data_IF_787719584327
#
_entry.id   IF_787719584327
#
_cell.length_a   1.000
_cell.length_b   1.000
_cell.length_c   1.000
_cell.angle_alpha   90.00
_cell.angle_beta   90.00
_cell.angle_gamma   90.00
#
_symmetry.space_group_name_H-M   'P 1'
#
loop_
_entity.id
_entity.type
_entity.pdbx_description
1 polymer ?
#
# COMPACT_ATOMS: atom_id res chain seq x y z
N UNK A 1 -14.25 -2.55 -29.73
CA UNK A 1 -15.35 -2.39 -28.55
C UNK A 1 -15.23 -1.11 -27.28
N UNK A 2 -15.63 -0.23 -27.70
CA UNK A 2 -15.49 0.89 -26.85
C UNK A 2 -15.85 1.20 -25.60
N UNK A 3 -15.60 0.56 -24.10
CA UNK A 3 -15.84 1.23 -22.96
C UNK A 3 -15.71 2.43 -22.39
N UNK A 4 -16.77 3.13 -22.17
CA UNK A 4 -16.37 4.63 -21.69
C UNK A 4 -16.94 4.38 -20.07
N UNK A 5 -15.86 4.69 -19.52
CA UNK A 5 -16.01 4.75 -18.03
C UNK A 5 -16.05 6.62 -17.76
N UNK A 6 -17.44 6.49 -16.92
CA UNK A 6 -17.58 8.09 -16.49
C UNK A 6 -17.63 8.14 -15.31
N UNK A 7 -15.93 9.22 -14.61
CA UNK A 7 -15.62 9.42 -13.39
C UNK A 7 -16.72 10.73 -13.33
N UNK A 8 -17.29 11.12 -12.11
CA UNK A 8 -17.87 12.30 -11.54
C UNK A 8 -16.86 13.04 -10.47
N UNK A 9 -16.39 14.23 -10.88
CA UNK A 9 -16.11 15.00 -9.87
C UNK A 9 -16.75 15.78 -10.52
N UNK A 10 -17.26 16.85 -9.32
CA UNK A 10 -18.08 18.42 -8.65
C UNK A 10 -18.04 19.13 -10.04
N UNK A 11 -18.84 19.24 -10.37
CA UNK A 11 -19.55 20.17 -11.72
C UNK A 11 -19.22 19.82 -13.17
N UNK A 12 -17.65 19.32 -13.28
CA UNK A 12 -17.19 19.01 -14.59
C UNK A 12 -17.41 17.80 -15.34
N UNK A 13 -17.50 16.63 -15.96
CA UNK A 13 -17.51 15.52 -16.35
C UNK A 13 -16.24 15.55 -17.46
N UNK A 14 -14.77 15.00 -16.95
CA UNK A 14 -13.86 14.74 -17.64
C UNK A 14 -13.94 13.28 -18.62
N UNK A 15 -13.98 13.25 -19.81
CA UNK A 15 -14.20 12.14 -20.29
C UNK A 15 -13.13 11.47 -20.86
N UNK A 16 -12.33 10.49 -19.84
CA UNK A 16 -10.81 9.85 -20.72
C UNK A 16 -11.46 8.54 -21.68
N UNK A 17 -11.01 8.82 -23.37
CA UNK A 17 -11.57 7.54 -23.86
C UNK A 17 -10.12 6.98 -24.10
N UNK A 18 -10.15 6.23 -23.58
CA UNK A 18 -8.60 4.98 -23.92
C UNK A 18 -9.50 4.03 -24.58
N UNK A 19 -8.99 4.31 -25.77
CA UNK A 19 -8.90 4.02 -27.03
C UNK A 19 -7.84 2.42 -27.27
N UNK A 20 -8.27 1.67 -27.28
CA UNK A 20 -7.62 0.48 -27.21
C UNK A 20 -7.45 -0.03 -29.12
N UNK A 21 -6.78 0.03 -29.81
CA UNK A 21 -6.10 -0.83 -30.89
C UNK A 21 -5.26 -1.66 -30.90
N UNK A 22 -5.53 -2.65 -30.95
CA UNK A 22 -5.44 -4.15 -30.68
C UNK A 22 -4.77 -4.87 -31.84
N UNK A 23 -4.42 -3.87 -33.22
CA UNK A 23 -4.04 -4.76 -34.29
C UNK A 23 -2.50 -4.00 -34.57
N UNK A 24 -2.09 -2.88 -33.99
CA UNK A 24 -0.68 -1.83 -33.94
C UNK A 24 0.16 -2.56 -32.78
N UNK A 25 -0.59 -3.11 -31.86
CA UNK A 25 1.04 -3.92 -30.44
C UNK A 25 1.68 -4.77 -31.00
N UNK A 26 1.62 -5.79 -32.06
CA UNK A 26 2.64 -6.99 -32.43
C UNK A 26 3.75 -6.25 -33.21
N UNK A 27 4.12 -4.81 -33.75
CA UNK A 27 5.06 -4.61 -34.72
C UNK A 27 6.13 -3.75 -34.17
N UNK A 28 6.13 -3.44 -32.41
CA UNK A 28 6.78 -2.10 -32.26
C UNK A 28 7.82 -2.80 -30.94
N UNK A 29 7.88 -4.03 -30.59
CA UNK A 29 9.02 -4.16 -29.61
C UNK A 29 9.92 -4.49 -29.17
N UNK A 30 10.82 -3.76 -30.46
CA UNK A 30 12.45 -3.89 -29.79
C UNK A 30 12.85 -2.46 -29.30
N UNK A 31 12.27 -1.69 -29.00
CA UNK A 31 12.44 -0.36 -28.21
C UNK A 31 12.92 -0.42 -26.71
N UNK A 32 12.51 -1.69 -25.64
CA UNK A 32 12.87 -1.52 -24.32
C UNK A 32 13.99 -2.49 -24.01
N UNK A 33 15.41 -1.90 -23.80
CA UNK A 33 15.87 -2.79 -23.71
C UNK A 33 16.41 -3.78 -22.20
N UNK A 34 15.59 -3.18 -21.37
CA UNK A 34 15.99 -3.88 -19.84
C UNK A 34 14.77 -4.35 -18.56
N UNK A 35 13.38 -4.28 -19.39
CA UNK A 35 12.37 -4.78 -19.26
C UNK A 35 11.59 -5.56 -19.99
N UNK A 36 11.94 -6.15 -20.75
CA UNK A 36 11.28 -7.28 -21.29
C UNK A 36 10.56 -8.62 -20.66
N UNK A 37 9.38 -8.20 -19.99
CA UNK A 37 8.47 -9.50 -19.50
C UNK A 37 8.57 -10.87 -20.12
N UNK A 38 9.71 -11.26 -19.88
CA UNK A 38 10.01 -12.75 -20.74
C UNK A 38 8.80 -13.54 -19.98
N UNK A 39 8.13 -14.65 -20.43
CA UNK A 39 7.09 -15.32 -19.74
C UNK A 39 8.09 -16.25 -18.77
N UNK A 40 7.76 -17.22 -18.41
CA UNK A 40 8.58 -18.53 -17.77
C UNK A 40 9.31 -19.40 -18.65
N UNK A 41 8.94 -19.33 -19.89
CA UNK A 41 8.33 -20.58 -21.07
C UNK A 41 9.51 -19.84 -22.22
N UNK A 42 9.52 -18.64 -22.19
CA UNK A 42 10.71 -17.83 -23.24
C UNK A 42 11.94 -18.13 -23.38
N UNK A 43 12.81 -18.98 -22.30
CA UNK A 43 13.75 -19.88 -22.67
C UNK A 43 13.53 -21.33 -23.22
N UNK A 44 12.09 -21.69 -23.18
CA UNK A 44 12.44 -22.89 -23.15
C UNK A 44 11.90 -23.29 -25.05
N UNK A 45 12.93 -23.98 -25.58
CA UNK A 45 12.75 -23.91 -27.13
C UNK A 45 11.95 -25.15 -27.58
N UNK A 46 11.80 -26.40 -26.74
CA UNK A 46 11.42 -27.43 -26.81
C UNK A 46 9.88 -27.67 -26.26
N UNK A 47 8.85 -27.45 -26.14
CA UNK A 47 7.81 -27.55 -25.79
C UNK A 47 6.90 -28.49 -26.11
N UNK A 48 6.42 -29.46 -25.54
CA UNK A 48 5.20 -30.68 -25.47
C UNK A 48 4.07 -30.15 -26.20
N UNK A 49 3.22 -30.44 -26.74
CA UNK A 49 1.78 -30.46 -27.08
C UNK A 49 1.23 -29.69 -26.38
N UNK A 50 1.25 -30.29 -24.78
CA UNK A 50 0.66 -29.43 -23.76
C UNK A 50 1.02 -28.38 -23.36
N UNK A 51 2.52 -27.78 -23.25
CA UNK A 51 2.75 -27.36 -23.04
C UNK A 51 3.02 -26.10 -24.01
N UNK A 52 2.86 -25.82 -25.43
CA UNK A 52 2.32 -25.34 -26.52
C UNK A 52 1.15 -24.90 -26.10
N UNK A 53 0.19 -25.16 -25.57
CA UNK A 53 -1.24 -25.35 -25.88
C UNK A 53 -1.12 -24.33 -24.60
N UNK A 54 -0.89 -24.73 -23.30
CA UNK A 54 -0.71 -23.83 -22.50
C UNK A 54 -0.26 -22.71 -22.46
N UNK A 55 0.72 -22.44 -23.15
CA UNK A 55 1.59 -21.15 -23.51
C UNK A 55 0.79 -20.53 -24.06
N UNK A 56 0.20 -20.44 -25.13
CA UNK A 56 -0.82 -20.13 -26.25
C UNK A 56 -1.77 -19.47 -25.31
N UNK A 57 -2.48 -19.74 -24.89
CA UNK A 57 -3.71 -19.70 -23.62
C UNK A 57 -2.69 -19.01 -22.85
N UNK A 58 -2.30 -19.33 -21.69
CA UNK A 58 -1.76 -18.52 -21.01
C UNK A 58 -1.25 -16.81 -21.05
N UNK A 59 -0.83 -17.20 -22.20
CA UNK A 59 -0.25 -15.34 -23.05
C UNK A 59 -1.60 -14.71 -23.70
N UNK A 60 -2.61 -15.34 -24.04
CA UNK A 60 -3.67 -14.55 -25.02
C UNK A 60 -4.47 -14.41 -23.34
N UNK A 61 -4.45 -15.04 -22.23
CA UNK A 61 -5.09 -14.43 -21.37
C UNK A 61 -4.42 -13.36 -19.87
N UNK A 62 -2.80 -13.48 -20.20
CA UNK A 62 -1.98 -12.55 -19.97
C UNK A 62 -2.54 -11.29 -19.96
N UNK A 63 -2.04 -11.05 -21.51
CA UNK A 63 -1.86 -9.75 -22.29
C UNK A 63 -3.20 -9.05 -22.39
N UNK A 64 -4.72 -9.77 -22.14
CA UNK A 64 -5.87 -9.81 -21.62
C UNK A 64 -5.58 -8.29 -20.56
N UNK A 65 -5.42 -9.32 -19.23
CA UNK A 65 -5.40 -8.85 -17.92
C UNK A 65 -4.34 -7.77 -17.11
N UNK A 66 -3.32 -7.79 -18.49
CA UNK A 66 -1.88 -7.46 -18.16
C UNK A 66 -1.86 -6.27 -19.42
N UNK A 67 -2.48 -5.12 -19.74
CA UNK A 67 -2.26 -4.66 -21.20
C UNK A 67 -0.88 -3.78 -21.10
N UNK A 68 -0.06 -4.05 -21.64
CA UNK A 68 1.41 -3.06 -21.85
C UNK A 68 0.55 -1.47 -22.20
N UNK A 69 1.34 -0.92 -21.15
CA UNK A 69 1.31 0.46 -21.73
C UNK A 69 2.37 1.16 -22.18
N UNK A 70 2.52 2.00 -23.38
CA UNK A 70 3.80 2.45 -23.88
C UNK A 70 3.71 3.68 -23.32
N UNK A 71 4.95 3.54 -23.75
CA UNK A 71 6.08 5.13 -23.03
C UNK A 71 5.38 6.31 -23.43
N UNK A 72 4.43 6.51 -24.49
CA UNK A 72 3.93 7.66 -24.84
C UNK A 72 2.78 7.74 -24.12
N UNK A 73 1.99 6.78 -23.51
CA UNK A 73 1.20 6.80 -23.10
C UNK A 73 1.37 7.57 -21.54
N UNK A 74 2.20 7.09 -21.21
CA UNK A 74 3.06 7.68 -19.82
C UNK A 74 3.28 9.54 -19.98
N UNK A 75 3.76 9.81 -21.01
CA UNK A 75 4.14 11.11 -20.94
C UNK A 75 2.85 11.49 -21.28
N UNK A 76 1.74 11.13 -22.06
CA UNK A 76 0.22 11.83 -22.45
C UNK A 76 -0.60 12.17 -21.24
N UNK A 77 -0.32 10.78 -20.41
CA UNK A 77 -0.54 11.28 -18.52
C UNK A 77 -0.08 12.11 -17.99
N UNK A 78 1.14 12.28 -17.87
CA UNK A 78 1.85 13.16 -16.64
C UNK A 78 1.62 14.80 -17.55
N UNK A 79 1.58 14.94 -18.73
CA UNK A 79 1.25 16.29 -19.48
C UNK A 79 -0.30 16.78 -19.11
N UNK A 80 -1.50 15.87 -18.94
CA UNK A 80 -2.55 16.41 -17.96
C UNK A 80 -2.51 17.18 -16.87
N UNK A 81 -1.59 16.23 -16.39
CA UNK A 81 -1.47 16.91 -14.93
C UNK A 81 -1.11 18.24 -14.74
N UNK A 82 -1.60 19.09 -13.81
CA UNK A 82 -1.39 20.82 -13.52
C UNK A 82 -0.21 20.71 -12.87
N UNK A 83 0.60 21.76 -13.42
CA UNK A 83 1.63 22.47 -12.17
C UNK A 83 1.50 23.66 -11.74
N UNK A 84 1.27 23.99 -10.69
CA UNK A 84 0.81 25.49 -10.42
C UNK A 84 2.43 26.13 -9.69
N UNK A 85 3.54 25.21 -9.47
CA UNK A 85 4.30 26.28 -8.86
C UNK A 85 5.70 25.69 -9.76
N UNK A 86 6.84 25.94 -9.59
CA UNK A 86 8.07 25.50 -9.50
C UNK A 86 8.07 24.71 -8.51
N UNK A 87 8.90 23.47 -8.97
CA UNK A 87 9.14 22.44 -7.65
C UNK A 87 10.32 22.06 -7.15
N UNK A 88 11.13 23.79 -7.58
CA UNK A 88 12.34 24.06 -6.59
C UNK A 88 12.11 25.18 -5.36
N UNK A 89 11.61 26.13 -5.97
CA UNK A 89 11.32 27.43 -5.04
C UNK A 89 9.94 27.75 -4.79
N UNK A 90 8.97 27.29 -5.21
CA UNK A 90 7.84 27.21 -5.23
C UNK A 90 6.98 28.54 -5.78
N UNK A 91 7.93 29.37 -6.85
CA UNK A 91 7.47 30.34 -7.29
C UNK A 91 6.67 30.03 -8.89
N UNK A 92 5.07 30.65 -9.03
CA UNK A 92 4.11 30.65 -9.21
C UNK A 92 4.79 31.20 -10.74
N UNK A 93 6.20 32.07 -10.99
CA UNK A 93 6.15 32.59 -12.08
C UNK A 93 7.27 31.89 -12.95
N UNK A 94 6.68 30.83 -13.73
CA UNK A 94 7.49 29.99 -14.58
C UNK A 94 7.07 29.69 -16.05
N UNK A 95 7.33 28.97 -17.29
CA UNK A 95 7.19 29.20 -18.92
C UNK A 95 7.57 27.78 -19.12
N UNK A 96 6.63 26.75 -20.12
CA UNK A 96 6.89 25.79 -21.01
C UNK A 96 8.23 26.17 -21.75
N UNK A 97 8.93 24.95 -21.48
CA UNK A 97 10.38 24.78 -22.06
C UNK A 97 10.48 23.82 -22.84
N UNK A 98 9.91 23.76 -23.75
CA UNK A 98 9.95 22.28 -24.56
C UNK A 98 9.61 20.94 -23.96
N UNK A 99 9.89 19.57 -24.09
CA UNK A 99 9.79 18.42 -23.56
C UNK A 99 11.46 17.80 -23.64
N UNK A 100 11.01 16.87 -22.40
CA UNK A 100 12.04 15.87 -22.65
C UNK A 100 11.71 14.95 -23.65
N UNK A 101 13.41 13.92 -23.36
CA UNK A 101 13.83 12.61 -24.55
C UNK A 101 12.17 12.09 -24.36
N UNK A 102 11.62 11.61 -23.64
CA UNK A 102 9.97 10.75 -23.38
C UNK A 102 8.77 11.22 -23.22
N UNK A 103 8.83 12.67 -24.03
CA UNK A 103 7.94 13.60 -24.49
C UNK A 103 7.44 14.23 -23.21
N UNK A 104 7.80 14.28 -21.78
CA UNK A 104 7.17 14.95 -20.72
C UNK A 104 7.63 16.32 -20.39
N UNK A 105 6.53 17.08 -20.34
CA UNK A 105 6.74 18.76 -20.41
C UNK A 105 7.42 19.65 -19.34
N UNK A 106 8.46 19.98 -19.80
CA UNK A 106 9.70 20.57 -19.58
C UNK A 106 8.58 22.33 -18.81
N UNK A 107 9.22 22.75 -17.79
CA UNK A 107 9.02 24.02 -17.23
C UNK A 107 9.82 24.57 -17.16
N UNK A 108 10.71 25.89 -17.26
CA UNK A 108 11.76 27.11 -16.82
C UNK A 108 11.15 27.48 -15.80
N UNK A 109 11.33 27.72 -14.56
CA UNK A 109 11.04 28.64 -13.58
C UNK A 109 12.11 30.33 -14.32
N UNK A 110 11.11 31.26 -13.75
CA UNK A 110 11.85 32.44 -14.20
C UNK A 110 12.73 33.50 -12.68
N UNK A 111 12.13 32.68 -11.69
CA UNK A 111 12.83 33.30 -10.73
C UNK A 111 14.21 32.58 -10.56
N UNK A 112 13.92 31.18 -10.16
CA UNK A 112 15.18 30.58 -9.50
C UNK A 112 16.17 29.87 -10.86
N UNK A 113 15.51 29.78 -12.47
CA UNK A 113 15.98 29.88 -13.70
C UNK A 113 16.11 28.11 -13.75
N UNK A 114 15.55 27.52 -12.93
CA UNK A 114 15.92 25.78 -12.81
C UNK A 114 14.83 25.55 -13.97
N UNK A 115 14.98 24.40 -14.64
CA UNK A 115 14.19 23.82 -15.21
C UNK A 115 13.45 22.03 -14.78
N UNK A 116 12.37 22.10 -14.31
CA UNK A 116 11.69 21.10 -14.23
C UNK A 116 10.57 20.48 -14.46
N UNK A 117 9.88 19.69 -14.68
CA UNK A 117 8.54 18.83 -14.84
C UNK A 117 7.78 18.47 -14.03
N UNK A 118 6.41 18.04 -13.95
CA UNK A 118 5.56 17.37 -12.91
C UNK A 118 5.92 16.27 -11.87
N UNK A 119 7.28 15.42 -12.31
CA UNK A 119 8.06 14.71 -11.44
C UNK A 119 9.13 14.94 -10.92
N UNK A 120 9.39 16.44 -11.06
CA UNK A 120 10.90 16.63 -10.47
C UNK A 120 10.70 17.21 -9.37
N UNK A 121 11.59 16.99 -8.26
CA UNK A 121 11.07 17.05 -6.76
C UNK A 121 10.71 16.52 -5.85
N UNK A 122 9.62 15.31 -6.94
CA UNK A 122 8.69 14.85 -6.22
C UNK A 122 9.68 13.20 -5.73
N UNK A 123 8.42 12.13 -5.13
CA UNK A 123 9.31 10.96 -4.98
C UNK A 123 9.51 9.82 -6.10
N UNK A 124 9.18 10.73 -7.35
CA UNK A 124 9.42 10.22 -8.76
C UNK A 124 10.53 10.49 -9.62
N UNK A 125 10.88 12.08 -8.67
CA UNK A 125 12.25 12.19 -9.06
C UNK A 125 13.93 11.25 -9.67
N UNK A 126 14.13 11.32 -10.72
CA UNK A 126 15.04 11.07 -11.48
C UNK A 126 15.28 9.38 -10.92
N UNK A 127 13.95 8.72 -11.61
CA UNK A 127 13.21 7.47 -11.26
C UNK A 127 13.82 6.51 -12.74
N UNK A 128 14.29 5.65 -12.69
CA UNK A 128 14.61 4.39 -13.73
C UNK A 128 13.40 3.36 -14.27
N UNK A 129 12.20 3.46 -13.90
CA UNK A 129 11.37 2.68 -13.96
C UNK A 129 10.09 3.45 -14.01
N UNK A 130 9.26 2.90 -15.33
CA UNK A 130 8.12 3.88 -15.11
C UNK A 130 7.31 3.65 -14.15
N UNK A 131 6.32 4.57 -14.32
CA UNK A 131 5.14 4.89 -13.30
C UNK A 131 4.26 4.00 -13.70
N UNK A 132 4.19 2.97 -14.69
CA UNK A 132 3.63 1.96 -14.84
C UNK A 132 3.67 0.61 -14.26
N UNK A 133 5.04 0.66 -14.23
CA UNK A 133 5.74 -0.03 -13.55
C UNK A 133 5.55 -0.17 -11.83
N UNK A 134 5.14 0.93 -11.72
CA UNK A 134 4.82 1.16 -9.88
C UNK A 134 3.50 0.83 -9.49
N UNK A 135 2.80 1.42 -10.99
CA UNK A 135 1.06 1.06 -10.83
C UNK A 135 1.31 -0.22 -10.47
N UNK A 136 1.74 -1.23 -11.56
CA UNK A 136 1.60 -3.11 -11.66
C UNK A 136 2.19 -3.33 -10.27
N UNK A 137 2.91 -2.47 -9.43
CA UNK A 137 4.06 -3.22 -8.16
C UNK A 137 2.69 -2.88 -6.80
N UNK A 138 1.98 -1.59 -7.13
CA UNK A 138 1.16 -1.43 -6.41
C UNK A 138 -0.51 -2.39 -6.48
N UNK A 139 -0.55 -2.82 -7.82
CA UNK A 139 -1.44 -3.88 -7.74
C UNK A 139 -1.37 -5.22 -7.28
N UNK A 140 0.01 -5.91 -7.47
CA UNK A 140 0.31 -6.80 -6.89
C UNK A 140 0.70 -6.55 -5.31
N UNK A 141 0.95 -5.42 -4.77
CA UNK A 141 0.66 -5.40 -3.11
C UNK A 141 -0.68 -5.43 -2.55
N UNK A 142 -1.72 -5.02 -3.72
CA UNK A 142 -3.00 -4.75 -3.21
C UNK A 142 -3.13 -6.20 -2.91
N UNK A 143 -2.85 -7.04 -3.88
CA UNK A 143 -3.39 -8.45 -3.78
C UNK A 143 -2.33 -9.89 -2.72
N UNK A 144 -1.84 -8.44 -1.76
CA UNK A 144 -0.79 -9.28 -0.79
C UNK A 144 0.07 -10.76 -1.61
N UNK A 145 1.01 -9.97 -2.56
CA UNK A 145 1.61 -10.54 -3.46
C UNK A 145 2.63 -10.30 -2.96
N UNK A 146 3.69 -11.33 -2.20
CA UNK A 146 4.92 -11.21 -1.32
C UNK A 146 6.09 -10.01 -2.37
N UNK A 147 7.03 -9.46 -1.76
CA UNK A 147 7.75 -8.88 -2.58
C UNK A 147 8.59 -9.32 -3.31
N UNK A 148 9.33 -10.55 -2.62
CA UNK A 148 9.89 -11.49 -3.79
C UNK A 148 9.05 -11.91 -4.94
N UNK A 149 7.70 -12.42 -4.74
CA UNK A 149 6.89 -12.62 -5.83
C UNK A 149 6.74 -11.68 -6.60
N UNK A 150 6.79 -10.74 -6.48
CA UNK A 150 6.38 -9.14 -7.42
C UNK A 150 7.79 -8.86 -8.08
N UNK A 151 8.94 -8.98 -7.22
CA UNK A 151 10.25 -9.23 -8.28
C UNK A 151 10.37 -9.69 -8.74
N UNK A 152 10.20 -11.63 -8.80
CA UNK A 152 10.25 -12.29 -9.74
C UNK A 152 9.12 -12.17 -11.01
N UNK A 153 7.95 -11.70 -10.56
CA UNK A 153 6.67 -11.37 -11.73
C UNK A 153 7.03 -10.25 -12.54
N UNK A 154 7.53 -9.01 -11.93
CA UNK A 154 7.74 -7.98 -12.67
C UNK A 154 9.38 -7.90 -13.01
N UNK A 155 9.75 -8.66 -12.93
CA UNK A 155 11.66 -8.46 -13.01
C UNK A 155 12.77 -7.46 -12.90
N UNK A 156 11.32 -6.60 -11.48
CA UNK A 156 12.23 -5.64 -11.06
C UNK A 156 13.50 -6.29 -10.11
N UNK A 157 14.52 -5.65 -9.61
CA UNK A 157 15.28 -5.99 -8.30
C UNK A 157 14.74 -5.93 -6.86
N UNK A 158 14.84 -6.81 -6.51
CA UNK A 158 14.51 -6.86 -5.16
C UNK A 158 14.52 -5.61 -4.11
N UNK A 159 15.71 -5.12 -4.07
CA UNK A 159 16.11 -3.47 -3.63
C UNK A 159 15.01 -2.73 -4.69
N UNK A 160 14.76 -2.60 -5.83
CA UNK A 160 14.04 -1.85 -6.45
C UNK A 160 12.38 -1.77 -5.92
N UNK A 161 11.84 -3.12 -5.45
CA UNK A 161 10.94 -3.16 -4.71
C UNK A 161 10.53 -2.71 -3.07
N UNK A 162 11.85 -2.90 -2.63
CA UNK A 162 11.84 -2.27 -0.92
C UNK A 162 12.21 -0.80 -1.32
N UNK A 163 12.65 -0.20 -2.17
CA UNK A 163 13.09 1.18 -2.31
C UNK A 163 11.32 2.10 -2.77
N UNK A 164 10.69 1.22 -3.33
CA UNK A 164 9.16 1.90 -3.39
C UNK A 164 8.55 1.32 -2.03
N UNK A 165 8.46 0.63 -1.58
CA UNK A 165 8.21 0.38 0.07
C UNK A 165 8.31 1.31 0.45
N UNK A 166 9.14 1.73 0.65
CA UNK A 166 9.40 2.82 1.64
C UNK A 166 9.60 3.97 1.37
N UNK A 167 8.67 4.16 -0.19
CA UNK A 167 7.90 5.32 -1.00
C UNK A 167 6.82 5.63 -0.41
N UNK A 168 6.04 4.48 -0.30
CA UNK A 168 4.84 4.24 -0.13
C UNK A 168 4.86 4.41 1.66
N UNK A 169 5.64 3.94 2.38
CA UNK A 169 5.66 3.81 3.59
C UNK A 169 5.62 5.78 4.08
N UNK A 170 6.34 6.30 3.55
CA UNK A 170 6.77 8.11 3.66
C UNK A 170 5.26 8.78 3.30
N UNK A 171 4.63 8.39 2.17
CA UNK A 171 3.63 8.76 1.68
C UNK A 171 1.90 8.25 2.94
N UNK A 172 2.21 7.34 3.78
CA UNK A 172 1.28 7.01 4.31
C UNK A 172 1.26 6.81 5.75
N UNK A 173 2.69 7.94 6.33
CA UNK A 173 2.88 7.58 7.30
C UNK A 173 2.29 8.14 8.47
N UNK A 174 1.39 9.54 7.35
CA UNK A 174 0.35 9.72 8.75
C UNK A 174 -1.16 9.60 8.17
N UNK A 175 -1.50 8.67 7.57
CA UNK A 175 -2.68 8.27 7.18
C UNK A 175 -3.89 7.68 8.05
N UNK A 176 -3.07 7.33 9.17
CA UNK A 176 -4.13 6.72 10.22
C UNK A 176 -4.06 7.92 11.69
N UNK A 177 -3.48 9.62 11.35
CA UNK A 177 -3.83 9.98 12.24
C UNK A 177 -5.09 11.08 12.51
N UNK A 178 -6.17 10.91 11.39
CA UNK A 178 -6.95 11.45 11.42
C UNK A 178 -8.39 10.60 11.41
N UNK A 179 -7.76 8.92 11.61
CA UNK A 179 -9.38 8.17 11.47
C UNK A 179 -9.71 7.75 12.73
N UNK A 180 -10.94 8.33 12.93
CA UNK A 180 -11.98 7.81 13.77
C UNK A 180 -13.51 7.37 13.65
N UNK A 181 -13.01 6.39 13.94
CA UNK A 181 -13.95 4.92 14.09
C UNK A 181 -15.52 5.64 14.88
N UNK A 182 -16.54 5.21 14.63
CA UNK A 182 -18.00 5.30 15.09
C UNK A 182 -19.02 4.81 15.05
N UNK A 183 -19.64 4.67 15.78
CA UNK A 183 -21.32 3.68 15.89
C UNK A 183 -21.00 2.23 16.30
N UNK A 184 -20.62 1.15 15.99
CA UNK A 184 -20.89 -0.13 16.45
C UNK A 184 -18.97 -0.37 16.42
N UNK A 185 -17.99 0.08 17.27
CA UNK A 185 -16.78 -0.19 17.22
C UNK A 185 -16.43 -0.95 17.88
N UNK A 186 -15.91 -1.83 17.23
CA UNK A 186 -15.09 -3.02 17.58
C UNK A 186 -13.64 -3.02 17.78
N UNK A 187 -12.92 -3.72 19.05
CA UNK A 187 -11.22 -3.64 19.54
C UNK A 187 -11.06 -4.85 19.88
N UNK A 188 -9.65 -5.04 19.28
CA UNK A 188 -8.87 -6.12 19.94
C UNK A 188 -7.37 -6.02 19.93
N UNK A 189 -6.77 -7.31 20.22
CA UNK A 189 -5.17 -7.28 19.93
C UNK A 189 -5.06 -8.05 18.95
N UNK A 190 -3.66 -8.31 18.31
CA UNK A 190 -3.50 -9.07 17.49
C UNK A 190 -1.91 -9.36 17.83
N UNK A 191 -0.85 -10.24 17.34
CA UNK A 191 0.70 -9.77 17.60
C UNK A 191 1.45 -10.22 16.48
N UNK A 192 2.07 -9.82 16.25
CA UNK A 192 3.52 -10.35 15.38
C UNK A 192 4.86 -10.50 16.37
N UNK A 193 5.15 -11.75 15.55
CA UNK A 193 6.19 -12.30 16.41
C UNK A 193 7.55 -11.21 15.79
N UNK A 194 8.47 -11.00 16.86
CA UNK A 194 10.03 -10.61 16.47
C UNK A 194 10.68 -11.07 15.14
N UNK A 195 11.30 -10.69 14.29
CA UNK A 195 12.82 -11.23 13.56
C UNK A 195 12.86 -12.87 14.46
N UNK A 196 13.47 -13.24 13.41
CA UNK A 196 14.29 -14.65 14.02
C UNK A 196 15.25 -14.31 14.91
N UNK A 197 16.38 -13.35 14.29
CA UNK A 197 17.45 -13.16 15.11
C UNK A 197 17.43 -12.72 16.19
N UNK A 198 16.03 -11.78 16.41
CA UNK A 198 15.68 -10.98 18.06
C UNK A 198 15.10 -12.49 18.89
N UNK A 199 15.13 -13.51 18.86
CA UNK A 199 14.56 -14.15 19.91
C UNK A 199 15.30 -14.66 20.92
N UNK A 200 14.42 -14.59 22.16
CA UNK A 200 14.58 -14.07 23.48
C UNK A 200 14.42 -15.81 23.84
N UNK A 201 15.38 -16.63 24.12
CA UNK A 201 15.13 -17.88 24.41
C UNK A 201 15.31 -17.91 26.00
N UNK A 202 14.57 -18.48 27.17
CA UNK A 202 14.83 -19.35 28.38
C UNK A 202 16.15 -20.08 28.43
N UNK A 203 16.40 -20.55 29.52
CA UNK A 203 17.34 -21.19 30.06
C UNK A 203 17.12 -22.47 29.21
N UNK A 204 16.11 -23.24 29.37
CA UNK A 204 16.04 -24.67 28.91
C UNK A 204 15.48 -24.24 27.47
N UNK A 205 16.20 -23.24 26.36
CA UNK A 205 16.41 -22.81 24.91
C UNK A 205 14.80 -23.04 24.54
N UNK A 206 13.43 -22.70 25.56
CA UNK A 206 11.84 -22.37 25.07
C UNK A 206 12.03 -20.94 24.95
N UNK A 207 11.12 -20.69 23.96
CA UNK A 207 10.63 -19.29 23.66
C UNK A 207 10.18 -18.47 24.70
N UNK A 208 10.53 -17.27 25.02
CA UNK A 208 9.71 -16.65 26.01
C UNK A 208 8.58 -15.76 25.24
N UNK A 209 7.30 -16.29 25.27
CA UNK A 209 5.99 -15.39 24.16
C UNK A 209 5.92 -14.25 24.35
N UNK A 210 5.99 -13.81 26.03
CA UNK A 210 5.99 -12.44 26.43
C UNK A 210 7.17 -11.48 25.61
N UNK A 211 8.23 -12.18 25.69
CA UNK A 211 9.41 -11.05 25.00
C UNK A 211 9.15 -11.53 23.63
N UNK A 212 9.03 -12.31 22.92
CA UNK A 212 9.17 -12.49 21.49
C UNK A 212 8.03 -12.21 20.14
N UNK A 213 7.12 -11.13 20.82
CA UNK A 213 5.92 -10.42 20.01
C UNK A 213 5.92 -8.98 20.18
N UNK A 214 5.54 -8.50 19.49
CA UNK A 214 4.75 -7.02 19.59
C UNK A 214 3.42 -7.08 19.75
N UNK A 215 2.52 -6.40 20.16
CA UNK A 215 0.98 -6.61 20.59
C UNK A 215 0.67 -5.34 19.61
N UNK A 216 -0.49 -5.94 19.21
CA UNK A 216 -0.92 -4.65 18.07
C UNK A 216 -2.13 -4.51 18.40
N UNK A 217 -3.27 -3.18 18.67
CA UNK A 217 -4.22 -2.87 18.94
C UNK A 217 -4.67 -2.62 17.67
N UNK A 218 -5.97 -2.96 17.35
CA UNK A 218 -6.72 -3.04 16.17
C UNK A 218 -8.03 -2.70 16.55
N UNK A 219 -8.80 -1.42 16.12
CA UNK A 219 -10.33 -1.00 15.87
C UNK A 219 -11.08 -1.11 14.73
N UNK A 220 -11.97 -1.30 14.42
CA UNK A 220 -13.36 -1.40 13.01
C UNK A 220 -14.37 -1.12 13.55
N UNK A 221 -14.95 -0.13 12.75
CA UNK A 221 -16.02 0.46 12.83
C UNK A 221 -17.35 0.00 11.70
N UNK A 222 -17.02 -1.38 11.09
CA UNK A 222 -17.92 -2.08 9.43
C UNK A 222 -17.55 -1.46 8.61
N UNK A 223 -16.70 -0.13 8.41
CA UNK A 223 -16.14 0.40 6.92
C UNK A 223 -14.85 0.58 6.88
N UNK A 224 -14.12 1.33 8.33
CA UNK A 224 -12.92 1.61 8.52
C UNK A 224 -12.13 0.69 9.20
N UNK A 225 -10.64 0.30 9.45
CA UNK A 225 -9.74 0.04 9.95
C UNK A 225 -8.85 0.79 10.71
N UNK A 226 -8.58 0.58 11.94
CA UNK A 226 -7.45 1.37 12.91
C UNK A 226 -6.51 -0.04 13.19
N UNK A 227 -5.28 0.48 13.51
CA UNK A 227 -4.35 -0.30 13.81
C UNK A 227 -2.73 0.80 14.34
N UNK A 228 -2.51 0.15 15.51
CA UNK A 228 -1.30 0.97 16.49
C UNK A 228 -0.51 -0.18 16.90
N UNK A 229 0.79 -0.48 16.99
CA UNK A 229 1.62 -1.39 17.08
C UNK A 229 1.61 -0.38 18.79
N UNK A 230 1.62 -1.29 19.99
CA UNK A 230 1.71 -1.47 21.02
C UNK A 230 2.90 -1.37 21.64
N UNK A 231 3.96 -1.55 20.77
CA UNK A 231 5.09 -2.13 21.28
C UNK A 231 5.29 -3.58 21.78
N UNK A 232 6.15 -3.87 22.48
CA UNK A 232 6.98 -5.38 22.32
C UNK A 232 6.22 -5.72 23.75
N UNK A 233 5.94 -7.19 23.78
CA UNK A 233 5.29 -7.96 24.68
C UNK A 233 3.76 -8.55 24.32
N UNK A 234 3.26 -9.75 24.74
CA UNK A 234 1.48 -9.99 24.86
C UNK A 234 0.18 -9.52 25.33
N UNK A 235 0.80 -8.59 26.49
CA UNK A 235 -0.32 -8.20 26.80
C UNK A 235 -0.50 -6.56 26.93
N UNK A 236 -1.57 -5.97 26.30
CA UNK A 236 -2.25 -4.66 26.54
C UNK A 236 -2.42 -4.44 28.19
N UNK A 237 -2.41 -3.08 28.12
CA UNK A 237 -2.61 -2.44 29.32
C UNK A 237 -3.43 -1.38 29.21
N UNK A 238 -3.56 -1.04 30.52
CA UNK A 238 -4.85 0.62 30.47
C UNK A 238 -3.95 1.62 29.47
N UNK A 239 -3.02 1.48 30.19
CA UNK A 239 -2.08 3.35 29.14
C UNK A 239 -1.85 2.57 27.70
N UNK A 240 -1.64 1.50 27.33
CA UNK A 240 -1.60 1.01 25.87
C UNK A 240 -2.62 1.64 25.43
N UNK A 241 -4.34 0.54 25.71
CA UNK A 241 -5.27 0.52 25.27
C UNK A 241 -5.94 2.42 24.65
N UNK A 242 -5.64 3.29 26.36
CA UNK A 242 -5.98 4.05 26.12
C UNK A 242 -4.67 5.16 24.94
N UNK A 243 -3.35 4.91 25.37
CA UNK A 243 -2.59 5.77 23.80
C UNK A 243 -3.11 5.23 22.56
N UNK A 244 -3.31 4.18 22.50
CA UNK A 244 -4.31 3.62 20.83
C UNK A 244 -4.89 3.92 20.58
N UNK A 245 -6.41 3.97 21.27
CA UNK A 245 -7.91 4.51 20.96
C UNK A 245 -8.50 5.40 21.07
N UNK A 246 -7.44 6.62 21.97
CA UNK A 246 -8.48 7.95 23.00
C UNK A 246 -8.97 8.74 22.07
N UNK A 247 -7.88 8.65 20.93
CA UNK A 247 -8.27 9.74 19.53
C UNK A 247 -8.99 9.18 18.37
N UNK A 248 -9.24 7.95 18.63
CA UNK A 248 -9.52 6.77 17.08
C UNK A 248 -10.98 6.41 17.29
N UNK A 249 -11.31 7.46 18.43
CA UNK A 249 -12.94 6.60 18.21
C UNK A 249 -13.97 7.77 18.86
N UNK A 250 -15.23 7.76 18.42
CA UNK A 250 -15.89 9.00 18.49
C UNK A 250 -16.78 8.88 20.05
N UNK A 251 -16.97 9.92 20.24
CA UNK A 251 -17.63 10.02 21.54
C UNK A 251 -18.65 9.91 21.39
N UNK A 252 -19.34 8.95 22.03
CA UNK A 252 -20.98 7.91 22.65
C UNK A 252 -21.05 7.08 21.61
N UNK A 253 -19.99 6.43 20.96
CA UNK A 253 -20.36 5.11 19.91
C UNK A 253 -20.74 4.08 20.85
N UNK A 254 -21.07 2.93 20.30
CA UNK A 254 -21.02 1.65 21.21
C UNK A 254 -19.58 0.92 20.88
N UNK A 255 -19.07 0.53 22.21
CA UNK A 255 -18.13 -0.34 22.02
C UNK A 255 -18.23 -2.05 22.45
N UNK A 256 -17.89 -2.63 21.37
CA UNK A 256 -17.85 -3.85 20.96
C UNK A 256 -16.09 -4.69 21.93
N UNK A 257 -16.10 -5.73 22.14
CA UNK A 257 -15.16 -6.14 22.44
C UNK A 257 -14.91 -7.35 23.47
N UNK A 258 -13.97 -8.29 23.33
CA UNK A 258 -13.87 -9.17 24.73
C UNK A 258 -13.61 -8.30 26.24
N UNK A 259 -13.88 -9.73 27.26
CA UNK A 259 -13.96 -8.92 28.69
C UNK A 259 -12.48 -8.96 28.91
N UNK A 260 -11.66 -8.34 28.23
CA UNK A 260 -10.56 -7.86 28.26
C UNK A 260 -10.88 -6.01 29.20
N UNK A 261 -9.91 -6.02 30.42
CA UNK A 261 -10.13 -5.31 31.53
C UNK A 261 -9.53 -3.98 30.81
N UNK A 262 -8.52 -4.01 30.30
CA UNK A 262 -8.23 -2.77 29.73
C UNK A 262 -8.92 -2.09 28.93
N UNK A 263 -10.22 -2.35 28.15
CA UNK A 263 -10.57 -1.87 27.74
C UNK A 263 -11.62 -0.63 27.75
N UNK A 264 -12.13 -1.01 29.60
CA UNK A 264 -12.73 -0.16 30.56
C UNK A 264 -12.03 1.24 30.21
N UNK A 265 -11.04 1.53 30.06
CA UNK A 265 -10.44 2.73 30.31
C UNK A 265 -10.70 3.82 29.29
N UNK A 266 -11.65 3.19 28.09
CA UNK A 266 -12.11 4.26 27.19
C UNK A 266 -13.47 4.33 27.61
N UNK A 267 -14.39 3.55 28.29
CA UNK A 267 -15.79 3.95 28.26
C UNK A 267 -15.95 5.15 28.56
N UNK A 268 -15.58 5.94 30.09
CA UNK A 268 -15.62 6.59 30.23
C UNK A 268 -15.23 8.08 30.01
N UNK A 269 -13.66 8.35 29.41
CA UNK A 269 -13.35 9.22 28.94
C UNK A 269 -14.23 10.02 27.41
N UNK A 270 -14.60 8.62 26.43
CA UNK A 270 -15.33 8.62 25.37
C UNK A 270 -16.81 8.60 25.42
N UNK A 271 -17.67 8.20 26.81
CA UNK A 271 -18.79 7.89 27.00
C UNK A 271 -19.88 6.91 26.21
N UNK A 272 -19.00 6.37 26.43
CA UNK A 272 -18.90 4.43 25.34
C UNK A 272 -20.22 3.66 25.80
N UNK A 273 -21.11 3.27 25.22
CA UNK A 273 -21.76 2.43 25.49
C UNK A 273 -20.74 0.96 25.21
N UNK A 274 -20.75 -0.14 26.72
CA UNK A 274 -19.74 -1.20 26.12
C UNK A 274 -21.00 -2.32 26.36
N UNK A 275 -20.43 -3.10 25.26
CA UNK A 275 -20.48 -4.60 25.39
C UNK A 275 -19.60 -5.46 25.20
N UNK A 276 -19.17 -6.35 26.36
CA UNK A 276 -18.00 -7.18 26.46
C UNK A 276 -18.60 -8.37 26.55
N UNK A 277 -17.93 -9.57 25.40
CA UNK A 277 -18.64 -10.93 24.95
C UNK A 277 -17.50 -11.59 25.79
N UNK A 278 -17.38 -13.03 26.13
CA UNK A 278 -16.91 -13.93 26.78
C UNK A 278 -15.92 -14.42 25.37
N UNK A 279 -15.00 -14.42 25.24
CA UNK A 279 -14.21 -14.81 23.97
C UNK A 279 -14.56 -16.53 23.66
N UNK A 280 -14.16 -16.96 25.03
CA UNK A 280 -14.15 -18.63 25.25
C UNK A 280 -15.83 -19.11 24.71
N UNK A 281 -16.48 -18.45 25.15
CA UNK A 281 -18.20 -18.40 24.58
C UNK A 281 -18.56 -17.79 23.02
N UNK A 282 -17.91 -17.58 22.91
CA UNK A 282 -17.76 -16.71 21.18
C UNK A 282 -17.30 -17.49 20.52
N UNK A 283 -16.24 -18.05 20.56
CA UNK A 283 -15.68 -18.98 19.98
C UNK A 283 -16.05 -20.54 19.78
N UNK A 284 -17.30 -20.70 20.46
CA UNK A 284 -18.25 -21.51 20.33
C UNK A 284 -19.59 -21.61 19.19
N UNK A 285 -19.72 -20.56 19.35
CA UNK A 285 -21.15 -19.99 17.89
C UNK A 285 -20.29 -20.65 16.70
N UNK A 286 -21.26 -20.31 15.96
CA UNK A 286 -21.39 -19.92 14.20
C UNK A 286 -20.41 -18.72 13.96
N UNK A 287 -19.69 -18.87 12.96
CA UNK A 287 -19.08 -17.35 12.41
C UNK A 287 -20.12 -16.09 12.40
N UNK A 288 -21.54 -16.27 11.94
CA UNK A 288 -22.73 -15.43 11.79
C UNK A 288 -23.18 -14.93 12.91
N UNK A 289 -23.16 -16.11 14.52
CA UNK A 289 -23.76 -16.01 15.65
C UNK A 289 -23.10 -14.97 16.22
N UNK A 290 -21.66 -14.88 15.86
CA UNK A 290 -20.02 -14.51 16.41
C UNK A 290 -20.17 -13.10 16.87
N UNK A 291 -20.41 -12.24 17.71
CA UNK A 291 -20.40 -11.02 18.05
C UNK A 291 -19.31 -9.98 17.90
N UNK A 292 -18.14 -11.23 18.33
CA UNK A 292 -16.78 -10.52 17.65
C UNK A 292 -16.11 -10.70 16.25
N UNK A 293 -17.17 -11.74 15.79
CA UNK A 293 -16.53 -11.93 14.18
C UNK A 293 -16.11 -10.87 13.24
N UNK A 294 -16.49 -9.92 13.09
CA UNK A 294 -16.01 -8.24 12.23
C UNK A 294 -14.69 -8.49 13.09
N UNK A 295 -14.54 -7.96 14.17
CA UNK A 295 -13.19 -7.92 14.88
C UNK A 295 -11.75 -9.19 14.48
N UNK A 296 -12.03 -10.21 14.58
CA UNK A 296 -11.17 -11.71 14.41
C UNK A 296 -11.43 -11.74 13.09
N UNK A 297 -12.20 -11.05 12.22
CA UNK A 297 -11.76 -11.12 10.81
C UNK A 297 -10.89 -10.63 10.45
N UNK A 298 -10.31 -9.13 10.90
CA UNK A 298 -9.54 -7.82 10.56
C UNK A 298 -8.33 -8.72 10.89
N UNK A 299 -8.39 -9.01 12.58
CA UNK A 299 -7.07 -9.21 12.76
C UNK A 299 -6.36 -10.40 12.11
N UNK A 300 -7.47 -11.36 11.59
CA UNK A 300 -6.78 -12.72 10.32
C UNK A 300 -6.31 -12.27 9.16
N UNK A 301 -6.98 -11.35 8.59
CA UNK A 301 -6.22 -10.67 7.50
C UNK A 301 -5.57 -9.27 8.15
N UNK A 302 -5.52 -8.76 8.96
CA UNK A 302 -4.02 -8.56 9.31
C UNK A 302 -2.72 -9.62 9.59
N UNK A 303 -3.08 -10.52 10.05
CA UNK A 303 -1.93 -11.58 10.32
C UNK A 303 -1.88 -12.09 8.86
N UNK A 304 -2.58 -12.83 7.66
CA UNK A 304 -1.95 -12.68 6.49
C UNK A 304 -1.37 -11.55 5.90
N UNK A 305 -1.50 -10.36 5.63
CA UNK A 305 -0.29 -9.33 5.25
C UNK A 305 0.85 -9.36 5.77
N UNK A 306 0.86 -9.20 6.85
CA UNK A 306 1.93 -9.50 7.71
C UNK A 306 2.97 -10.93 7.31
N UNK A 307 1.94 -11.74 7.63
CA UNK A 307 2.80 -13.07 6.77
C UNK A 307 2.94 -13.31 5.80
N UNK A 308 2.48 -12.56 4.66
CA UNK A 308 2.66 -12.39 3.50
C UNK A 308 4.13 -11.49 3.16
N UNK A 309 4.64 -10.95 3.98
CA UNK A 309 5.66 -9.88 3.94
C UNK A 309 6.30 -10.31 5.15
N UNK A 310 6.48 -11.85 5.16
CA UNK A 310 7.64 -12.21 6.48
C UNK A 310 9.49 -11.90 6.24
N UNK A 311 9.98 -11.05 7.53
CA UNK A 311 11.13 -11.24 6.90
C UNK A 311 11.56 -9.78 7.34
N UNK A 312 10.38 -8.31 6.84
CA UNK A 312 10.32 -7.03 7.14
C UNK A 312 11.13 -6.68 8.97
N UNK A 313 12.19 -5.86 9.00
CA UNK A 313 12.10 -5.20 9.93
C UNK A 313 10.72 -4.76 11.12
N UNK A 314 11.23 -4.85 12.23
CA UNK A 314 9.92 -4.74 13.54
C UNK A 314 9.67 -2.89 13.71
N UNK A 315 11.02 -2.18 13.45
CA UNK A 315 11.18 -0.99 13.54
C UNK A 315 10.07 -0.11 12.58
N UNK A 316 10.01 -1.47 10.97
CA UNK A 316 8.81 -0.79 9.98
C UNK A 316 7.26 -1.33 10.37
N UNK A 317 7.00 -1.54 11.82
CA UNK A 317 5.96 -2.52 11.93
C UNK A 317 4.85 -1.79 12.17
N UNK A 318 4.70 -0.03 12.68
CA UNK A 318 3.32 0.84 11.96
C UNK A 318 3.59 1.61 10.48
N UNK A 319 4.75 1.51 10.00
CA UNK A 319 4.44 1.49 7.83
C UNK A 319 3.71 0.53 7.93
N UNK A 320 3.94 -0.73 7.91
CA UNK A 320 2.85 -1.52 7.79
C UNK A 320 1.65 -1.65 8.05
N UNK A 321 1.26 -1.33 9.47
CA UNK A 321 -0.26 -0.77 9.91
C UNK A 321 -0.83 0.10 9.39
N UNK A 322 -0.08 1.46 8.89
CA UNK A 322 -0.47 2.44 8.14
C UNK A 322 -0.94 2.09 6.62
N UNK A 323 0.11 0.63 6.00
CA UNK A 323 -0.36 0.29 4.61
C UNK A 323 -1.66 -0.63 4.74
N UNK A 324 -1.46 -1.49 5.74
CA UNK A 324 -2.63 -1.99 5.53
C UNK A 324 -3.72 -1.30 6.19
N UNK A 325 -3.80 -0.45 6.77
CA UNK A 325 -5.28 0.11 7.01
C UNK A 325 -5.73 0.91 5.36
N UNK A 326 -4.78 1.67 5.34
CA UNK A 326 -4.64 2.18 3.83
C UNK A 326 -5.28 1.01 2.35
N UNK A 327 -4.88 0.24 2.82
CA UNK A 327 -5.57 -1.08 1.53
C UNK A 327 -6.87 -1.47 2.16
N UNK A 328 -7.72 -1.39 3.30
CA UNK A 328 -8.76 -2.10 3.71
C UNK A 328 -9.67 -1.02 4.16
N UNK A 329 -9.32 0.06 3.66
CA UNK A 329 -10.20 1.83 4.36
C UNK A 329 -10.58 1.74 2.86
N UNK A 330 -12.14 2.85 2.93
CA UNK A 330 -12.19 3.91 1.37
C UNK A 330 -11.39 4.07 1.05
N UNK A 331 -11.23 4.92 -0.50
CA UNK A 331 -11.89 3.78 -1.06
C UNK A 331 -11.70 2.69 -1.59
N UNK A 332 -12.38 1.59 -1.26
CA UNK A 332 -12.21 0.22 -1.84
C UNK A 332 -11.76 -0.15 -3.31
N UNK A 333 -12.15 0.77 -4.18
CA UNK A 333 -11.40 0.52 -5.61
C UNK A 333 -9.85 0.59 -6.15
N UNK A 334 -9.05 -0.49 -5.94
CA UNK A 334 -7.73 -0.29 -6.58
C UNK A 334 -7.27 0.71 -6.71
N UNK A 335 -8.05 1.48 -7.67
CA UNK A 335 -7.51 2.01 -9.10
C UNK A 335 -7.80 3.39 -8.61
N UNK A 336 -9.00 3.87 -7.36
CA UNK A 336 -8.95 4.59 -7.19
C UNK A 336 -7.44 4.77 -5.94
N UNK A 337 -7.21 4.01 -4.97
CA UNK A 337 -5.86 3.74 -4.32
C UNK A 337 -5.09 4.42 -5.30
N UNK A 338 -4.95 4.06 -6.14
CA UNK A 338 -3.46 4.17 -7.20
C UNK A 338 -3.95 5.89 -7.47
N UNK A 339 -4.76 6.41 -7.78
CA UNK A 339 -4.98 7.50 -8.18
C UNK A 339 -4.95 8.67 -6.97
N UNK A 340 -5.39 8.20 -5.48
CA UNK A 340 -4.93 8.97 -4.75
C UNK A 340 -3.02 8.89 -4.54
N UNK A 341 -2.61 8.01 -4.79
CA UNK A 341 -1.29 7.98 -4.49
C UNK A 341 -0.55 8.79 -5.21
N UNK A 342 -1.17 8.24 -6.50
CA UNK A 342 -0.22 9.64 -8.13
C UNK A 342 0.09 11.00 -7.63
N UNK A 343 -1.65 11.18 -7.28
CA UNK A 343 -2.01 12.70 -6.97
C UNK A 343 -1.47 12.89 -5.40
N UNK A 344 -0.53 12.07 -5.15
CA UNK A 344 -0.22 12.84 -3.15
C UNK A 344 1.18 12.99 -3.77
N UNK A 345 2.22 12.12 -4.93
CA UNK A 345 3.19 12.20 -5.20
C UNK A 345 3.33 13.37 -5.91
N UNK A 346 2.69 13.76 -7.70
CA UNK A 346 2.44 14.66 -7.91
C UNK A 346 2.23 16.32 -7.52
N UNK A 347 1.70 16.59 -6.46
CA UNK A 347 1.63 17.38 -5.67
C UNK A 347 2.43 17.81 -4.15
N UNK A 348 3.28 17.00 -3.70
CA UNK A 348 4.09 17.32 -2.64
C UNK A 348 5.42 16.90 -3.57
N UNK A 349 6.32 17.90 -2.77
CA UNK A 349 7.49 18.25 -3.17
C UNK A 349 8.05 17.48 -1.96
N UNK A 350 8.51 16.23 -2.41
CA UNK A 350 9.58 15.66 -1.33
C UNK A 350 10.11 14.72 -1.79
N UNK A 351 11.71 14.35 -1.83
CA UNK A 351 12.29 13.13 -2.35
C UNK A 351 12.88 12.28 -1.30
N UNK A 352 12.78 10.66 -1.45
CA UNK A 352 13.98 10.11 -0.87
C UNK A 352 15.00 9.77 -1.68
N UNK A 353 15.83 9.23 -1.51
CA UNK A 353 16.85 8.91 -2.17
C UNK A 353 17.66 7.54 -1.62
N UNK A 354 17.14 6.94 -2.50
CA UNK A 354 17.74 5.14 -3.14
C UNK A 354 18.88 5.01 -1.43
N UNK A 355 20.02 5.54 -1.76
CA UNK A 355 20.86 5.62 -0.38
C UNK A 355 20.32 5.71 0.61
N UNK A 356 19.65 6.60 1.34
CA UNK A 356 19.23 6.71 2.27
C UNK A 356 18.14 6.06 2.91
N UNK A 357 17.29 5.78 1.98
CA UNK A 357 16.07 4.21 2.25
C UNK A 357 17.32 2.92 2.47
N UNK A 358 17.96 2.76 2.17
CA UNK A 358 18.50 1.47 2.55
C UNK A 358 19.85 1.75 2.94
N UNK A 359 20.19 2.94 4.03
CA UNK A 359 21.38 2.90 4.42
C UNK A 359 21.12 1.80 5.91
N UNK A 360 19.64 1.91 6.44
CA UNK A 360 19.30 1.38 7.47
C UNK A 360 19.67 -0.17 7.28
N UNK A 361 20.35 -0.61 6.31
CA UNK A 361 21.21 -2.05 6.26
C UNK A 361 22.41 -2.42 6.28
N UNK A 362 23.28 -1.41 7.32
CA UNK A 362 24.70 -1.53 7.65
C UNK A 362 24.18 -2.09 9.26
N UNK A 363 23.14 -2.40 10.31
CA UNK A 363 22.81 -2.91 11.32
C UNK A 363 22.64 -4.19 11.31
N UNK A 364 22.57 -4.86 10.27
CA UNK A 364 21.39 -6.26 10.04
C UNK A 364 22.86 -7.13 9.96
#
# INVERSE_FOLDING_TARGET
>A
MFRQVTMAFGSEVLFIVICLNTEDFRMKNNLYSSSQRRTPWDEKKDLSPVQAFIRSEYLDTWDRHHPLLKETDEADFLNLLEVHCCRYCGSADFKKNGYTCNGIQRYKCRDCSRTFTVLSNTLFDSHKVSIIEWIEYLLNLFGYVSFHSTSRNSRIADSTVKYWLFKLFDILKHYQDDIVLSGDVYIDETYCHVAKKDLIKKYDGTLKASENQYCIGIGYDGKRVYCKSEGLGIQTSYKKTYDTFIGHIEKGSSLIHDKERCHNILIEPLNLTSFAYNSNECKKLKDEDNPLQPINDRCNLLKQFLNSHRGFSREYLQDYLNLYAFMNNPPYDKLEKIEYLINYVTNNVKTIRYRDAMSHKTDE
#
